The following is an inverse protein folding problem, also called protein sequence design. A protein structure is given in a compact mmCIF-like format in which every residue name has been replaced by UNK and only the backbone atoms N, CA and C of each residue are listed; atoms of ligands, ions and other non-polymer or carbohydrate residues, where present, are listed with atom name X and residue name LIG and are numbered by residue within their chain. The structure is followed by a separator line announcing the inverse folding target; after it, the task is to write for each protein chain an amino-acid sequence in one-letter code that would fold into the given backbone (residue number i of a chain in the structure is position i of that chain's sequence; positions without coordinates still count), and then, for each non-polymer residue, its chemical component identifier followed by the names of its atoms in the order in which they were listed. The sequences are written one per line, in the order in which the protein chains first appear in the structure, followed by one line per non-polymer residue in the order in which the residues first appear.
data_IF_187606685657
#
_entry.id   IF_187606685657
#
_cell.length_a   1.000
_cell.length_b   1.000
_cell.length_c   1.000
_cell.angle_alpha   90.00
_cell.angle_beta   90.00
_cell.angle_gamma   90.00
#
_symmetry.space_group_name_H-M   'P 1'
#
loop_
_entity.id
_entity.type
_entity.pdbx_description
1 polymer ?
#
# COMPACT_ATOMS: atom_id res chain seq x y z
N UNK A 1 4.98 -29.66 -25.23
CA UNK A 1 4.55 -28.52 -24.53
C UNK A 1 3.81 -27.95 -23.62
N UNK A 2 4.53 -27.47 -22.75
CA UNK A 2 3.54 -26.85 -21.07
C UNK A 2 2.66 -25.72 -21.79
N UNK A 3 1.54 -25.86 -20.99
CA UNK A 3 0.45 -24.81 -20.75
C UNK A 3 1.42 -23.24 -20.30
N UNK A 4 2.70 -23.65 -19.73
CA UNK A 4 3.43 -22.25 -19.12
C UNK A 4 4.27 -22.73 -20.19
N UNK A 5 4.66 -20.83 -20.39
CA UNK A 5 5.56 -20.64 -21.59
C UNK A 5 7.02 -19.78 -20.56
N UNK A 6 6.63 -19.38 -19.93
CA UNK A 6 7.78 -18.52 -18.55
C UNK A 6 6.88 -17.77 -17.70
N UNK A 7 7.84 -17.35 -16.97
CA UNK A 7 7.45 -17.06 -15.75
C UNK A 7 8.48 -15.63 -15.08
N UNK A 8 7.79 -14.14 -15.08
CA UNK A 8 8.57 -13.11 -15.18
C UNK A 8 8.10 -12.68 -13.33
N UNK A 9 9.51 -12.72 -12.24
CA UNK A 9 9.50 -11.89 -11.59
C UNK A 9 10.11 -10.01 -11.67
N UNK A 10 9.70 -9.47 -11.70
CA UNK A 10 10.09 -7.90 -10.86
C UNK A 10 9.99 -7.52 -9.93
N UNK A 11 11.45 -7.55 -9.10
CA UNK A 11 11.68 -6.86 -7.74
C UNK A 11 12.71 -5.41 -8.11
N UNK A 12 12.12 -4.71 -7.19
CA UNK A 12 12.05 -3.35 -7.27
C UNK A 12 12.10 -2.35 -5.59
N UNK A 13 13.53 -3.07 -5.45
CA UNK A 13 13.72 -2.21 -3.90
C UNK A 13 14.21 -1.09 -4.01
N UNK A 14 13.99 -0.59 -3.19
CA UNK A 14 14.11 1.36 -2.52
C UNK A 14 14.38 1.19 -1.20
N UNK A 15 15.42 2.18 -1.02
CA UNK A 15 15.89 2.84 0.58
C UNK A 15 15.78 4.20 0.40
N UNK A 16 15.49 4.55 2.43
CA UNK A 16 15.87 6.17 1.83
C UNK A 16 16.58 6.41 3.72
N UNK A 17 17.03 7.30 3.54
CA UNK A 17 17.51 7.76 5.43
C UNK A 17 17.23 8.82 5.27
N UNK A 18 16.90 9.22 6.24
CA UNK A 18 16.40 10.50 7.16
C UNK A 18 17.23 10.96 8.18
N UNK A 19 17.72 12.10 8.42
CA UNK A 19 18.41 12.75 8.93
C UNK A 19 17.51 13.90 9.56
N UNK A 20 17.15 13.87 10.92
CA UNK A 20 16.53 15.20 11.96
C UNK A 20 17.56 15.59 12.74
N UNK A 21 18.56 16.39 12.73
CA UNK A 21 18.69 17.18 13.95
C UNK A 21 18.16 18.02 15.12
N UNK A 22 18.81 17.71 16.26
CA UNK A 22 18.39 17.97 17.08
C UNK A 22 18.60 19.61 17.63
N UNK A 23 17.22 20.45 17.06
CA UNK A 23 17.46 21.83 17.28
C UNK A 23 17.26 22.14 18.63
N UNK A 24 17.64 21.46 19.53
CA UNK A 24 17.24 21.69 21.30
C UNK A 24 18.40 21.59 21.94
N UNK A 25 19.47 20.75 20.79
CA UNK A 25 20.61 20.66 21.64
C UNK A 25 21.57 22.21 21.31
N UNK A 26 22.59 22.28 22.77
CA UNK A 26 23.14 24.29 22.79
C UNK A 26 23.79 24.64 21.79
N UNK A 27 24.05 23.64 20.36
CA UNK A 27 24.48 24.40 19.15
C UNK A 27 23.94 25.09 18.83
N UNK A 28 22.35 24.90 18.74
CA UNK A 28 21.16 25.37 18.12
C UNK A 28 20.36 26.49 19.17
N UNK A 29 20.94 26.42 20.12
CA UNK A 29 20.40 27.45 20.85
C UNK A 29 19.75 28.67 20.65
N UNK A 30 19.83 29.53 19.30
CA UNK A 30 19.11 30.32 18.70
C UNK A 30 17.85 29.87 18.13
N UNK A 31 17.60 28.74 18.49
CA UNK A 31 15.85 28.01 17.91
C UNK A 31 15.20 27.56 18.73
N UNK A 32 15.60 27.27 20.23
CA UNK A 32 14.84 27.12 21.05
C UNK A 32 15.68 27.70 22.56
N UNK A 33 14.71 28.05 23.13
CA UNK A 33 14.98 28.52 24.86
C UNK A 33 14.13 27.45 25.96
N UNK A 34 15.03 27.51 26.56
CA UNK A 34 14.37 26.64 27.79
C UNK A 34 13.85 28.03 28.97
N UNK A 35 12.47 28.09 29.15
CA UNK A 35 12.25 29.01 30.58
C UNK A 35 11.78 28.21 31.69
N UNK A 36 11.87 29.01 33.02
CA UNK A 36 11.12 27.93 34.11
C UNK A 36 10.05 29.06 34.00
N UNK A 37 8.92 28.85 33.34
CA UNK A 37 7.71 28.99 32.93
C UNK A 37 6.55 29.02 34.38
N UNK A 38 6.70 27.83 35.16
CA UNK A 38 6.07 27.83 36.23
C UNK A 38 6.49 27.44 37.66
N UNK A 39 7.57 28.40 38.71
CA UNK A 39 7.43 27.88 39.88
C UNK A 39 7.10 26.74 40.47
N UNK A 40 5.86 26.24 40.70
CA UNK A 40 4.71 25.51 41.07
C UNK A 40 5.12 24.31 40.20
N UNK A 41 5.27 24.11 39.00
CA UNK A 41 5.65 22.80 37.90
C UNK A 41 6.94 22.18 38.43
N UNK A 42 6.91 20.72 38.39
CA UNK A 42 8.04 19.67 38.97
C UNK A 42 8.89 20.45 38.36
N UNK A 43 9.83 20.98 39.03
CA UNK A 43 11.02 21.50 38.70
C UNK A 43 12.05 21.16 37.54
N UNK A 44 11.61 19.28 37.67
CA UNK A 44 12.55 18.71 36.51
C UNK A 44 12.13 18.58 35.02
N UNK A 45 11.19 19.32 34.42
CA UNK A 45 10.38 19.53 32.89
C UNK A 45 10.09 20.84 32.76
N UNK A 46 11.64 21.49 32.63
CA UNK A 46 11.66 22.51 32.10
C UNK A 46 10.96 22.78 30.98
N UNK A 47 9.78 23.91 30.53
CA UNK A 47 9.07 24.53 29.09
C UNK A 47 9.85 24.68 28.18
N UNK A 48 10.19 24.06 26.93
CA UNK A 48 10.84 24.59 26.22
C UNK A 48 9.73 25.43 25.49
N UNK A 49 10.45 26.20 24.83
CA UNK A 49 9.66 27.69 23.55
C UNK A 49 10.57 27.84 22.70
N UNK A 50 10.20 27.84 21.47
CA UNK A 50 11.28 28.86 20.73
C UNK A 50 10.48 30.18 20.54
N UNK A 51 11.98 30.98 20.28
CA UNK A 51 11.84 32.59 19.61
C UNK A 51 10.57 32.52 18.26
N UNK A 52 10.61 31.43 17.44
CA UNK A 52 9.87 31.60 16.14
C UNK A 52 8.39 30.92 16.31
N UNK A 53 7.66 30.46 17.67
CA UNK A 53 6.78 30.13 17.73
C UNK A 53 5.16 30.55 17.27
N UNK A 54 5.71 32.21 16.90
CA UNK A 54 4.68 33.06 16.05
C UNK A 54 5.27 33.66 14.67
N UNK A 55 6.40 32.87 14.69
CA UNK A 55 7.17 33.75 13.06
C UNK A 55 6.01 33.07 12.03
N UNK A 56 6.19 33.17 11.06
CA UNK A 56 5.14 33.32 9.52
C UNK A 56 5.07 31.71 9.38
N UNK A 57 6.62 31.33 9.33
CA UNK A 57 7.10 30.03 8.81
C UNK A 57 7.00 28.84 9.98
N UNK A 58 6.70 29.49 11.39
CA UNK A 58 6.43 28.56 12.16
C UNK A 58 7.98 28.20 12.94
N UNK A 59 7.92 27.39 13.91
CA UNK A 59 9.35 27.20 14.47
C UNK A 59 10.36 25.75 13.83
N UNK A 60 11.26 25.10 14.10
CA UNK A 60 11.86 24.30 13.31
C UNK A 60 10.97 22.77 14.66
N UNK A 61 10.78 21.91 13.16
CA UNK A 61 10.05 20.96 14.49
C UNK A 61 11.28 20.41 15.70
N UNK A 62 10.42 20.06 16.75
CA UNK A 62 10.74 19.48 17.81
C UNK A 62 10.53 18.11 17.52
N UNK A 63 12.33 17.67 17.19
CA UNK A 63 12.29 16.31 16.87
C UNK A 63 13.72 15.93 18.19
N UNK A 64 13.47 15.06 19.33
CA UNK A 64 15.35 14.49 19.21
C UNK A 64 15.48 14.11 17.81
N UNK A 65 16.84 14.56 18.23
CA UNK A 65 17.91 13.58 16.40
C UNK A 65 16.97 11.94 16.03
N UNK A 66 16.63 12.07 14.89
CA UNK A 66 15.90 10.97 14.37
C UNK A 66 16.69 10.62 12.99
N UNK A 67 17.03 9.23 12.89
CA UNK A 67 17.85 9.06 12.18
C UNK A 67 16.86 7.48 11.63
N UNK A 68 16.21 7.45 10.63
CA UNK A 68 15.62 6.57 10.70
C UNK A 68 15.98 6.17 8.63
N UNK A 69 15.91 5.00 8.68
CA UNK A 69 16.27 4.00 7.82
C UNK A 69 14.82 3.37 7.15
N UNK A 70 14.37 4.05 6.15
CA UNK A 70 13.13 3.76 5.56
C UNK A 70 13.59 2.48 4.11
N UNK A 71 12.94 1.56 4.13
CA UNK A 71 12.76 0.48 2.88
C UNK A 71 11.22 0.04 2.05
N UNK A 72 11.47 -0.40 1.42
CA UNK A 72 10.27 -0.33 0.43
C UNK A 72 10.90 -1.33 -0.71
N UNK A 73 10.09 -2.70 -1.14
CA UNK A 73 10.33 -3.78 -1.83
C UNK A 73 8.78 -3.92 -2.65
N UNK A 74 8.64 -3.46 -3.97
CA UNK A 74 7.85 -3.68 -4.54
C UNK A 74 8.17 -4.65 -5.54
N UNK A 75 7.19 -5.40 -5.66
CA UNK A 75 7.32 -6.74 -6.52
C UNK A 75 6.35 -6.78 -7.49
N UNK A 76 6.16 -7.30 -8.57
CA UNK A 76 5.45 -7.63 -10.03
C UNK A 76 6.01 -9.15 -10.32
N UNK A 77 4.48 -10.28 -10.34
CA UNK A 77 4.54 -11.13 -11.05
C UNK A 77 3.59 -11.30 -12.44
N UNK A 78 4.35 -11.87 -13.56
CA UNK A 78 3.76 -11.72 -14.73
C UNK A 78 3.88 -13.43 -15.37
N UNK A 79 3.40 -14.05 -16.01
CA UNK A 79 3.40 -15.45 -16.12
C UNK A 79 2.66 -15.17 -17.69
N UNK A 80 3.59 -16.05 -18.59
CA UNK A 80 3.56 -16.08 -20.09
C UNK A 80 2.26 -17.40 -20.06
N UNK A 81 1.52 -17.38 -20.58
CA UNK A 81 1.21 -19.15 -20.83
C UNK A 81 0.70 -18.72 -22.91
N UNK A 82 0.22 -20.35 -23.31
CA UNK A 82 -0.54 -20.33 -24.26
C UNK A 82 -1.68 -20.01 -24.71
N UNK A 83 -2.14 -19.31 -25.16
CA UNK A 83 -3.62 -18.74 -25.47
C UNK A 83 -4.04 -19.86 -26.50
N UNK A 84 -5.29 -19.99 -26.19
CA UNK A 84 -6.00 -20.30 -27.31
C UNK A 84 -6.10 -19.94 -28.54
N UNK A 85 -5.83 -18.20 -28.58
CA UNK A 85 -6.38 -17.63 -29.77
C UNK A 85 -5.12 -17.32 -30.41
N UNK A 86 -3.82 -17.76 -30.21
CA UNK A 86 -3.02 -17.22 -30.63
C UNK A 86 -2.30 -17.80 -31.32
N UNK A 87 -2.70 -17.34 -32.69
CA UNK A 87 -2.61 -17.54 -33.84
C UNK A 87 -0.57 -17.54 -34.08
N UNK A 88 -0.29 -16.69 -33.65
CA UNK A 88 1.46 -16.66 -33.46
C UNK A 88 2.57 -16.93 -32.90
N UNK A 89 1.93 -18.40 -31.71
CA UNK A 89 2.64 -18.90 -31.16
C UNK A 89 3.61 -18.29 -29.91
N UNK A 90 3.38 -16.66 -29.75
CA UNK A 90 3.94 -15.80 -28.65
C UNK A 90 3.74 -16.25 -27.48
N UNK A 91 2.27 -16.76 -26.73
CA UNK A 91 1.84 -16.95 -26.05
C UNK A 91 1.62 -15.16 -25.19
N UNK A 92 0.48 -15.53 -24.14
CA UNK A 92 -0.09 -14.33 -23.55
C UNK A 92 1.13 -13.99 -22.23
N UNK A 93 0.88 -12.73 -21.83
CA UNK A 93 1.73 -12.41 -20.52
C UNK A 93 0.23 -11.96 -19.79
N UNK A 94 0.28 -12.55 -18.55
CA UNK A 94 -1.03 -12.32 -17.55
C UNK A 94 -0.36 -12.07 -16.45
N UNK A 95 -0.57 -10.56 -15.67
CA UNK A 95 -0.44 -9.98 -14.46
C UNK A 95 -0.85 -11.06 -13.26
N UNK A 96 -0.56 -12.17 -12.48
CA UNK A 96 -1.03 -12.55 -11.21
C UNK A 96 -0.88 -11.79 -10.05
N UNK A 97 0.12 -10.53 -9.64
CA UNK A 97 -0.57 -9.20 -9.58
C UNK A 97 0.77 -8.19 -9.88
N UNK A 98 -0.19 -6.84 -9.56
CA UNK A 98 0.74 -5.94 -10.11
C UNK A 98 1.71 -5.18 -9.19
N UNK A 99 1.17 -5.10 -8.24
CA UNK A 99 1.90 -4.40 -6.82
C UNK A 99 1.99 -5.25 -5.65
N UNK A 100 2.91 -6.08 -5.51
CA UNK A 100 2.82 -6.42 -3.91
C UNK A 100 3.83 -5.56 -3.19
N UNK A 101 3.84 -4.85 -2.32
CA UNK A 101 4.91 -4.27 -1.46
C UNK A 101 4.88 -4.74 -0.36
N UNK A 102 6.36 -4.75 0.18
CA UNK A 102 6.35 -4.68 1.57
C UNK A 102 7.41 -3.48 1.98
N UNK A 103 6.78 -2.21 2.62
CA UNK A 103 7.75 -1.53 3.36
C UNK A 103 7.64 -1.15 4.78
N UNK A 104 8.60 -0.58 5.32
CA UNK A 104 8.96 -0.33 7.00
C UNK A 104 10.23 0.34 6.54
N UNK A 105 10.74 0.45 8.43
CA UNK A 105 11.15 1.64 8.51
C UNK A 105 12.42 1.06 9.82
N UNK A 106 13.31 1.41 10.15
CA UNK A 106 14.04 1.13 10.95
C UNK A 106 14.83 2.68 11.68
N UNK A 107 14.41 2.72 13.25
CA UNK A 107 14.41 3.70 13.62
C UNK A 107 16.28 3.64 14.20
N UNK A 108 17.08 4.22 13.68
CA UNK A 108 18.65 4.25 14.65
C UNK A 108 19.10 4.82 16.07
N UNK A 109 17.93 5.88 16.25
CA UNK A 109 18.29 6.46 17.15
C UNK A 109 16.99 6.26 18.46
N UNK A 110 16.06 5.03 18.03
CA UNK A 110 14.87 4.92 19.06
C UNK A 110 15.63 4.13 20.00
N UNK A 111 15.56 4.16 21.54
CA UNK A 111 15.97 3.44 22.42
C UNK A 111 15.17 2.42 22.40
N UNK A 112 14.31 1.64 22.12
CA UNK A 112 13.26 0.44 22.09
C UNK A 112 12.22 0.49 20.92
N UNK A 113 12.16 -0.41 20.47
CA UNK A 113 10.72 -0.79 19.33
C UNK A 113 11.80 -0.24 17.96
N UNK A 114 12.88 -0.34 17.47
CA UNK A 114 13.28 0.81 16.36
C UNK A 114 12.77 -0.18 15.09
N UNK A 115 12.49 -0.85 14.95
CA UNK A 115 11.50 -1.62 13.64
C UNK A 115 9.98 -1.29 14.13
N UNK A 116 9.65 -0.37 12.56
CA UNK A 116 8.05 -0.52 12.46
C UNK A 116 7.39 -1.42 12.54
N UNK A 117 6.12 -1.63 12.58
CA UNK A 117 5.39 -3.00 11.34
C UNK A 117 5.76 -2.67 9.87
N UNK A 118 6.17 -3.79 9.56
CA UNK A 118 6.12 -4.04 8.09
C UNK A 118 4.89 -4.13 7.28
N UNK A 119 4.27 -3.24 6.82
CA UNK A 119 3.09 -3.24 5.60
C UNK A 119 3.43 -4.03 4.64
N UNK A 120 2.38 -4.85 4.26
CA UNK A 120 2.31 -5.22 3.14
C UNK A 120 0.95 -4.82 2.22
N UNK A 121 0.98 -4.96 1.17
CA UNK A 121 -0.62 -5.33 0.32
C UNK A 121 -0.11 -5.22 -1.24
N UNK A 122 -1.25 -5.57 -1.65
CA UNK A 122 -1.31 -6.15 -3.09
C UNK A 122 -2.45 -5.54 -3.61
N UNK A 123 -2.79 -5.53 -4.91
CA UNK A 123 -3.80 -5.72 -6.13
C UNK A 123 -3.62 -6.97 -7.11
N UNK A 124 -4.63 -7.41 -6.69
CA UNK A 124 -5.00 -8.92 -7.50
C UNK A 124 -5.98 -8.75 -8.67
N UNK A 125 -5.99 -9.05 -9.70
CA UNK A 125 -7.05 -8.74 -10.81
C UNK A 125 -7.62 -9.79 -11.20
N UNK A 126 -8.84 -9.93 -11.26
CA UNK A 126 -9.31 -11.38 -12.05
C UNK A 126 -10.63 -11.15 -13.04
N UNK A 127 -10.54 -12.46 -13.92
CA UNK A 127 -11.82 -11.98 -15.02
C UNK A 127 -11.15 -10.38 -15.81
N UNK A 128 -10.15 -10.35 -16.37
CA UNK A 128 -10.09 -9.21 -17.22
C UNK A 128 -10.22 -7.78 -16.60
N UNK A 129 -10.27 -7.84 -15.17
CA UNK A 129 -10.28 -6.60 -13.99
C UNK A 129 -11.42 -6.07 -13.57
N UNK A 130 -12.85 -7.20 -14.32
CA UNK A 130 -14.03 -7.32 -13.67
C UNK A 130 -13.74 -7.08 -12.26
N UNK A 131 -13.09 -8.32 -11.50
CA UNK A 131 -13.00 -8.37 -9.96
C UNK A 131 -11.46 -7.83 -9.66
N UNK A 132 -11.43 -6.95 -8.44
CA UNK A 132 -10.35 -6.56 -8.31
C UNK A 132 -10.21 -6.33 -6.47
N UNK A 133 -9.42 -7.49 -6.24
CA UNK A 133 -9.20 -7.70 -4.52
C UNK A 133 -7.82 -7.14 -4.34
N UNK A 134 -8.25 -5.90 -3.55
CA UNK A 134 -6.75 -5.20 -2.91
C UNK A 134 -6.99 -5.79 -1.15
N UNK A 135 -5.33 -6.28 -1.13
CA UNK A 135 -5.39 -6.89 0.41
C UNK A 135 -4.04 -6.17 0.64
N UNK A 136 -4.27 -5.89 2.12
CA UNK A 136 -3.35 -5.16 2.51
C UNK A 136 -3.09 -5.89 4.13
N UNK A 137 -1.68 -5.86 4.61
CA UNK A 137 -1.37 -6.41 6.01
C UNK A 137 -0.10 -6.13 6.38
N UNK A 138 -0.36 -5.88 8.08
CA UNK A 138 0.98 -5.67 8.42
C UNK A 138 1.30 -6.70 9.63
N UNK A 139 2.53 -6.20 9.30
CA UNK A 139 3.68 -7.62 10.21
C UNK A 139 4.22 -6.75 11.26
N UNK A 140 4.26 -7.57 12.27
CA UNK A 140 5.31 -6.69 13.44
C UNK A 140 6.08 -7.74 14.43
N UNK A 141 7.42 -7.61 14.16
CA UNK A 141 8.61 -8.51 15.00
C UNK A 141 8.36 -8.25 16.44
N UNK A 142 8.23 -7.53 16.59
CA UNK A 142 7.76 -7.41 18.52
C UNK A 142 6.19 -8.16 18.44
N UNK A 143 6.43 -8.57 20.13
CA UNK A 143 5.42 -9.14 21.05
C UNK A 143 4.13 -7.70 21.32
N UNK A 144 3.72 -8.16 22.15
CA UNK A 144 2.70 -7.31 22.49
C UNK A 144 2.61 -7.85 23.71
N UNK A 145 1.83 -6.90 24.81
CA UNK A 145 1.72 -7.55 26.60
C UNK A 145 0.13 -7.68 26.76
N UNK A 146 -0.16 -8.27 27.64
CA UNK A 146 -2.02 -8.38 27.56
C UNK A 146 -2.77 -7.26 27.61
N UNK A 147 -1.99 -6.29 27.45
CA UNK A 147 -3.01 -4.82 27.04
C UNK A 147 -3.06 -4.63 25.43
N UNK A 148 -2.35 -5.53 24.98
CA UNK A 148 -2.29 -5.24 23.68
C UNK A 148 -1.09 -4.54 22.70
N UNK A 149 -0.39 -3.60 23.93
CA UNK A 149 0.68 -2.59 23.70
C UNK A 149 2.05 -3.51 23.21
N UNK A 150 2.94 -3.01 22.71
CA UNK A 150 3.81 -3.41 22.17
C UNK A 150 4.96 -3.33 22.95
N UNK A 151 6.11 -4.43 22.94
CA UNK A 151 6.82 -4.43 23.76
C UNK A 151 8.01 -4.51 23.15
N UNK A 152 9.72 -4.16 24.06
CA UNK A 152 10.70 -4.58 23.33
C UNK A 152 11.04 -5.95 23.37
N UNK A 153 10.49 -6.67 22.97
CA UNK A 153 11.07 -8.10 22.76
C UNK A 153 10.16 -8.42 21.35
N UNK A 154 11.31 -9.43 20.75
CA UNK A 154 10.76 -9.86 19.11
C UNK A 154 10.58 -11.31 19.48
N UNK A 155 9.31 -11.23 18.46
CA UNK A 155 8.92 -12.32 18.26
C UNK A 155 9.53 -13.49 17.46
N UNK A 156 10.71 -13.32 17.23
CA UNK A 156 11.80 -14.19 16.78
C UNK A 156 12.45 -14.78 18.12
N UNK A 157 13.28 -13.90 19.35
CA UNK A 157 13.38 -15.00 20.73
C UNK A 157 12.64 -15.69 21.31
N UNK A 158 11.83 -15.21 21.32
CA UNK A 158 10.56 -15.62 22.42
C UNK A 158 9.82 -16.80 21.49
N UNK A 159 9.31 -16.83 20.82
CA UNK A 159 8.42 -17.86 20.00
C UNK A 159 9.10 -18.36 18.52
N UNK A 160 10.54 -18.04 18.23
CA UNK A 160 10.78 -18.78 17.00
C UNK A 160 10.28 -18.19 16.00
N UNK A 161 8.98 -17.33 15.97
CA UNK A 161 8.48 -16.27 14.64
C UNK A 161 9.02 -15.30 13.88
N UNK A 162 9.33 -15.23 12.69
CA UNK A 162 9.98 -13.63 12.40
C UNK A 162 9.32 -12.70 12.47
N UNK A 163 7.91 -13.06 12.65
CA UNK A 163 6.92 -11.94 12.47
C UNK A 163 5.33 -12.22 12.73
N UNK A 164 4.55 -11.34 13.87
CA UNK A 164 3.49 -11.49 14.21
C UNK A 164 2.16 -11.08 12.89
N UNK A 165 1.29 -11.44 13.06
CA UNK A 165 0.09 -10.45 11.96
C UNK A 165 -0.61 -9.50 13.17
N UNK A 166 -0.76 -8.34 12.69
CA UNK A 166 -0.85 -7.19 13.84
C UNK A 166 -2.32 -6.82 13.22
N UNK A 167 -2.41 -6.72 11.97
CA UNK A 167 -3.54 -6.14 10.96
C UNK A 167 -3.37 -6.90 10.06
N UNK A 168 -5.07 -6.94 9.10
CA UNK A 168 -5.35 -7.91 8.28
C UNK A 168 -6.54 -7.51 7.59
N UNK A 169 -6.29 -7.28 6.28
CA UNK A 169 -7.68 -6.13 5.87
C UNK A 169 -7.60 -7.11 4.08
N UNK A 170 -9.01 -7.36 3.56
CA UNK A 170 -8.91 -7.17 2.12
C UNK A 170 -9.90 -6.29 1.72
N UNK A 171 -10.42 -5.97 0.70
CA UNK A 171 -11.40 -5.78 -0.11
C UNK A 171 -11.87 -6.34 -1.42
N UNK A 172 -12.69 -6.18 -1.79
CA UNK A 172 -13.00 -6.62 -3.15
C UNK A 172 -13.97 -5.81 -3.85
N UNK A 173 -13.78 -5.01 -4.75
CA UNK A 173 -14.61 -4.05 -5.51
C UNK A 173 -14.51 -5.01 -7.19
N UNK A 174 -16.08 -5.02 -7.56
CA UNK A 174 -16.46 -5.56 -8.75
C UNK A 174 -17.01 -4.59 -9.57
N UNK A 175 -16.60 -4.02 -10.58
CA UNK A 175 -17.84 -3.42 -11.18
C UNK A 175 -17.24 -3.29 -13.56
N UNK A 176 -18.53 -3.75 -13.53
CA UNK A 176 -19.02 -3.93 -14.59
C UNK A 176 -20.23 -3.72 -15.63
N UNK A 177 -20.48 -3.25 -16.52
CA UNK A 177 -21.42 -3.36 -17.53
C UNK A 177 -21.62 -4.86 -17.99
N UNK A 178 -23.28 -5.05 -18.61
CA UNK A 178 -24.00 -5.85 -19.09
C UNK A 178 -23.25 -6.40 -20.43
N UNK A 179 -22.71 -4.77 -21.00
CA UNK A 179 -22.47 -5.25 -22.39
C UNK A 179 -20.99 -5.75 -22.18
N UNK A 180 -20.26 -5.63 -20.86
CA UNK A 180 -19.23 -5.93 -20.91
C UNK A 180 -18.79 -7.72 -20.30
N UNK A 181 -19.81 -7.60 -19.74
CA UNK A 181 -20.12 -9.43 -19.31
C UNK A 181 -20.31 -10.40 -20.57
N UNK A 182 -21.31 -9.78 -21.00
CA UNK A 182 -22.11 -10.57 -22.68
C UNK A 182 -20.90 -10.75 -23.75
N UNK A 183 -19.88 -9.45 -23.75
CA UNK A 183 -18.52 -9.14 -24.53
C UNK A 183 -17.59 -10.48 -24.02
N UNK A 184 -17.91 -10.97 -22.32
CA UNK A 184 -16.30 -11.66 -21.56
C UNK A 184 -16.75 -13.18 -21.74
N UNK A 185 -18.34 -13.35 -21.95
CA UNK A 185 -19.20 -14.65 -21.94
C UNK A 185 -18.66 -15.32 -24.01
N UNK A 186 -19.15 -14.23 -24.28
CA UNK A 186 -19.22 -14.32 -26.42
C UNK A 186 -17.53 -14.65 -26.40
N UNK A 187 -16.36 -14.35 -25.90
CA UNK A 187 -15.32 -14.45 -25.76
C UNK A 187 -14.68 -13.62 -26.63
N UNK A 188 -15.29 -12.63 -27.15
CA UNK A 188 -14.91 -11.05 -27.92
C UNK A 188 -14.15 -10.15 -27.03
N UNK A 189 -13.77 -10.21 -26.03
CA UNK A 189 -13.71 -9.44 -25.28
C UNK A 189 -11.68 -9.33 -25.29
N UNK A 190 -11.38 -9.01 -26.30
CA UNK A 190 -9.70 -8.74 -26.39
C UNK A 190 -9.06 -7.43 -26.29
N UNK A 191 -9.35 -6.48 -25.16
CA UNK A 191 -8.81 -5.50 -25.19
C UNK A 191 -7.96 -5.31 -23.41
N UNK A 192 -6.47 -5.56 -23.54
CA UNK A 192 -6.17 -5.77 -22.07
C UNK A 192 -6.09 -3.95 -21.93
N UNK A 193 -6.63 -3.59 -20.45
CA UNK A 193 -5.84 -2.48 -19.99
C UNK A 193 -7.12 -1.41 -20.10
N UNK A 194 -8.32 -1.32 -19.56
CA UNK A 194 -8.89 -0.10 -18.80
C UNK A 194 -8.50 -0.11 -17.63
N UNK A 195 -8.45 1.47 -17.69
CA UNK A 195 -8.18 1.94 -16.33
C UNK A 195 -9.51 2.09 -15.66
N UNK A 196 -9.87 1.17 -14.31
CA UNK A 196 -11.02 1.88 -14.06
C UNK A 196 -11.70 3.32 -13.63
N UNK A 197 -12.15 3.59 -15.38
CA UNK A 197 -12.48 5.03 -14.70
C UNK A 197 -12.47 6.26 -15.95
N UNK A 198 -12.85 5.15 -17.21
CA UNK A 198 -13.24 5.81 -18.22
C UNK A 198 -13.45 5.19 -19.32
N UNK A 199 -14.61 4.62 -20.03
CA UNK A 199 -15.26 3.98 -20.75
C UNK A 199 -15.82 4.77 -21.70
N UNK A 200 -15.30 5.73 -22.44
CA UNK A 200 -15.97 6.13 -23.39
C UNK A 200 -16.50 5.61 -24.26
N UNK A 201 -18.09 5.81 -24.46
CA UNK A 201 -18.93 5.01 -25.37
C UNK A 201 -18.63 5.44 -26.21
N UNK A 202 -17.72 4.76 -27.18
CA UNK A 202 -17.69 4.90 -28.82
C UNK A 202 -18.93 4.76 -29.48
N UNK A 203 -19.04 5.92 -29.96
CA UNK A 203 -20.69 5.60 -30.59
C UNK A 203 -20.62 4.42 -31.60
N UNK A 204 -21.35 3.27 -31.33
CA UNK A 204 -21.51 2.27 -32.93
C UNK A 204 -22.78 2.86 -33.50
N UNK A 205 -22.24 3.21 -34.87
CA UNK A 205 -22.50 3.45 -35.80
C UNK A 205 -23.16 1.97 -36.63
N UNK A 206 -24.59 2.04 -36.95
CA UNK A 206 -25.42 1.45 -37.62
C UNK A 206 -25.71 -0.40 -37.62
N UNK A 207 -26.55 -0.42 -36.66
CA UNK A 207 -27.50 -1.27 -36.80
C UNK A 207 -28.94 -1.15 -36.33
N UNK A 208 -29.75 -0.60 -36.38
CA UNK A 208 -31.21 -0.70 -36.12
C UNK A 208 -31.72 -2.04 -36.05
N UNK A 209 -31.28 -2.74 -34.96
CA UNK A 209 -31.89 -3.99 -34.58
C UNK A 209 -32.58 -3.62 -33.39
N UNK A 210 -33.86 -3.93 -33.13
CA UNK A 210 -34.76 -3.54 -31.51
C UNK A 210 -34.06 -4.72 -30.74
N UNK A 211 -33.09 -4.57 -30.44
CA UNK A 211 -32.41 -5.74 -28.91
C UNK A 211 -32.73 -4.77 -27.54
N UNK A 212 -33.44 -5.01 -27.33
CA UNK A 212 -34.13 -4.57 -26.16
C UNK A 212 -33.03 -4.79 -24.65
N UNK A 213 -32.18 -6.06 -25.31
CA UNK A 213 -30.86 -6.22 -24.66
C UNK A 213 -29.62 -5.17 -24.35
N UNK A 214 -29.84 -4.72 -25.82
CA UNK A 214 -28.50 -3.58 -26.04
C UNK A 214 -28.94 -2.13 -24.88
N UNK A 215 -30.13 -2.10 -24.52
CA UNK A 215 -30.53 -1.08 -23.99
C UNK A 215 -29.66 -1.12 -22.08
N UNK A 216 -29.72 -2.68 -22.08
CA UNK A 216 -29.01 -2.78 -20.62
C UNK A 216 -27.70 -3.05 -20.78
N UNK A 217 -26.76 -2.78 -22.12
CA UNK A 217 -25.63 -2.95 -21.83
C UNK A 217 -24.59 -1.55 -21.59
N UNK A 218 -25.27 -0.94 -21.00
CA UNK A 218 -24.59 -0.17 -20.38
C UNK A 218 -25.02 0.25 -18.70
N UNK A 219 -25.75 -0.26 -18.45
CA UNK A 219 -26.15 -0.26 -17.02
C UNK A 219 -25.01 -0.86 -16.44
N UNK A 220 -24.23 -0.26 -15.45
CA UNK A 220 -23.56 -0.35 -14.32
C UNK A 220 -23.46 -1.26 -13.21
N UNK A 221 -23.18 -2.14 -12.63
CA UNK A 221 -23.40 -2.67 -11.31
C UNK A 221 -21.76 -2.87 -10.81
N UNK A 222 -21.66 -1.99 -9.94
CA UNK A 222 -20.56 -2.37 -8.67
C UNK A 222 -21.31 -2.91 -7.63
N UNK A 223 -20.05 -3.58 -7.09
CA UNK A 223 -20.25 -4.03 -5.63
C UNK A 223 -18.74 -4.34 -4.64
N UNK A 224 -18.93 -3.52 -3.88
CA UNK A 224 -17.98 -3.45 -2.69
C UNK A 224 -17.91 -4.23 -1.46
N UNK A 225 -16.76 -5.14 -1.33
CA UNK A 225 -16.74 -5.83 0.34
C UNK A 225 -15.70 -5.53 1.07
N UNK A 226 -15.38 -5.06 1.79
CA UNK A 226 -14.62 -5.27 3.05
C UNK A 226 -13.99 -5.70 4.25
N UNK A 227 -13.30 -6.18 4.42
CA UNK A 227 -13.33 -6.68 5.79
C UNK A 227 -11.69 -6.71 6.20
N UNK A 228 -11.90 -5.79 7.95
CA UNK A 228 -10.47 -5.89 8.38
C UNK A 228 -10.54 -6.45 10.03
N UNK A 229 -9.65 -6.90 10.13
CA UNK A 229 -8.84 -7.44 11.64
C UNK A 229 -8.12 -6.65 11.94
N UNK A 230 -8.06 -6.00 13.46
CA UNK A 230 -7.34 -5.47 14.08
C UNK A 230 -6.69 -6.70 15.81
#
# INVERSE_FOLDING_TARGET
DGWLKGIRHTMKPSGSTGFGPDFTNSRYDRYFKFVDTDLRADVNKPQRYSIYDKAIFGRPTYNPRDVALSYSISNVLEIKHKSKQDTTGKGKNTRIFDNLTFTGNYSLTADSLNWSPISTGGVFRFFKGLVTLNWRTQFDPYMVNEKGTRINKTTLKEDGKLVRVSNFGFDITTGFTVGQMRAIFSGQADQPGGTAGKIQSAPAQGAASDDFLGWFDNFNISYNIGYVRT
#
